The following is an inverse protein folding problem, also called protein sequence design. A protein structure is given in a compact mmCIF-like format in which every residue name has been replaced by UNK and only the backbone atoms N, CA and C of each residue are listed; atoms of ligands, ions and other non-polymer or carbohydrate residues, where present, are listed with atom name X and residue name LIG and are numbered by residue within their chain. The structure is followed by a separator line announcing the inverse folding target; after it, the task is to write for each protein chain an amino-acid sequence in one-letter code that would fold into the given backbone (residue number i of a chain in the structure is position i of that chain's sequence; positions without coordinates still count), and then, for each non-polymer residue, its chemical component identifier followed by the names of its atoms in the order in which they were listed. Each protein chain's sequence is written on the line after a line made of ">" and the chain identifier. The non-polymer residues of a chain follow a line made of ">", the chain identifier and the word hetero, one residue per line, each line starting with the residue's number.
data_IF_097985508508
#
_entry.id   IF_097985508508
#
_cell.length_a   1.000
_cell.length_b   1.000
_cell.length_c   1.000
_cell.angle_alpha   90.00
_cell.angle_beta   90.00
_cell.angle_gamma   90.00
#
_symmetry.space_group_name_H-M   'P 1'
#
loop_
_entity.id
_entity.type
_entity.pdbx_description
1 polymer ?
#
# COMPACT_ATOMS: atom_id res chain seq x y z
N UNK A 1 22.02 -6.92 -22.12
CA UNK A 1 22.72 -6.11 -21.69
C UNK A 1 22.09 -5.70 -20.36
N UNK A 2 22.17 -6.33 -19.52
CA UNK A 2 22.03 -6.63 -18.27
C UNK A 2 22.41 -5.54 -17.37
N UNK A 3 22.32 -3.98 -17.64
CA UNK A 3 22.60 -3.44 -16.31
C UNK A 3 22.07 -3.49 -14.95
N UNK A 4 22.76 -3.95 -14.23
CA UNK A 4 22.74 -4.52 -13.31
C UNK A 4 21.13 -3.84 -12.32
N UNK A 5 19.91 -4.36 -11.91
CA UNK A 5 19.08 -3.66 -11.40
C UNK A 5 19.46 -3.05 -10.07
N UNK A 6 20.37 -4.14 -9.51
CA UNK A 6 20.85 -3.27 -8.04
C UNK A 6 21.81 -1.94 -8.34
N UNK A 7 22.56 -1.82 -9.02
CA UNK A 7 23.05 -0.60 -9.36
C UNK A 7 22.07 0.49 -10.08
N UNK A 8 20.76 0.07 -11.06
CA UNK A 8 19.95 1.00 -11.19
C UNK A 8 19.29 1.56 -9.84
N UNK A 9 18.64 0.88 -8.95
CA UNK A 9 18.39 1.01 -7.58
C UNK A 9 19.12 1.96 -6.85
N UNK A 10 20.34 1.76 -6.67
CA UNK A 10 21.30 2.50 -5.18
C UNK A 10 21.45 3.79 -6.90
N UNK A 11 21.59 4.07 -7.64
CA UNK A 11 22.05 5.16 -8.43
C UNK A 11 20.14 5.98 -8.07
N UNK A 12 19.17 5.53 -8.41
CA UNK A 12 18.03 6.15 -8.10
C UNK A 12 17.78 6.82 -6.75
N UNK A 13 18.31 5.43 -5.63
CA UNK A 13 18.24 6.17 -4.13
C UNK A 13 19.16 7.64 -4.05
N UNK A 14 20.64 7.10 -4.35
CA UNK A 14 21.27 8.50 -4.54
C UNK A 14 20.53 9.03 -4.95
N UNK A 15 20.30 9.54 -6.47
CA UNK A 15 19.78 10.80 -6.82
C UNK A 15 18.42 11.21 -6.10
N UNK A 16 17.62 10.46 -5.65
CA UNK A 16 16.51 10.60 -5.15
C UNK A 16 17.05 11.31 -3.35
N UNK A 17 18.06 11.05 -2.75
CA UNK A 17 18.78 11.34 -1.32
C UNK A 17 19.33 13.12 -1.82
N UNK A 18 19.51 13.07 -2.75
CA UNK A 18 20.44 13.80 -3.36
C UNK A 18 19.46 15.23 -3.40
N UNK A 19 18.62 15.57 -4.20
CA UNK A 19 17.33 16.02 -4.60
C UNK A 19 16.98 16.08 -3.05
N UNK A 20 16.62 15.48 -2.36
CA UNK A 20 15.47 15.11 -0.56
C UNK A 20 16.67 16.10 -0.29
N UNK A 21 17.95 15.71 -0.31
CA UNK A 21 18.96 16.68 0.79
C UNK A 21 18.95 18.74 0.00
N UNK A 22 19.01 18.80 -0.83
CA UNK A 22 18.68 19.91 -1.66
C UNK A 22 17.55 20.62 -1.31
N UNK A 23 16.40 20.06 -1.68
CA UNK A 23 15.05 20.75 -1.34
C UNK A 23 14.54 21.06 0.45
N UNK A 24 15.39 20.01 0.78
CA UNK A 24 14.92 19.95 2.31
C UNK A 24 14.31 21.49 2.80
N UNK A 25 15.44 22.63 3.23
CA UNK A 25 15.44 23.54 3.60
C UNK A 25 14.34 24.29 2.70
N UNK A 26 14.37 24.47 1.69
CA UNK A 26 12.69 24.69 0.59
C UNK A 26 11.14 24.17 1.62
N UNK A 27 11.48 23.06 1.57
CA UNK A 27 10.48 22.17 2.15
C UNK A 27 10.09 22.20 3.35
N UNK A 28 10.77 22.65 4.33
CA UNK A 28 10.99 23.27 5.62
C UNK A 28 10.29 24.50 5.91
N UNK A 29 10.86 25.62 4.55
CA UNK A 29 10.13 26.87 5.06
C UNK A 29 8.66 27.07 4.63
N UNK A 30 8.44 26.11 3.11
CA UNK A 30 7.14 25.91 3.02
C UNK A 30 6.27 25.05 4.52
N UNK A 31 6.45 24.61 4.45
CA UNK A 31 5.60 23.67 5.84
C UNK A 31 5.69 24.69 6.70
N UNK A 32 6.31 25.64 7.44
CA UNK A 32 6.37 26.63 7.93
C UNK A 32 5.30 27.22 8.19
N UNK A 33 4.88 28.23 6.81
CA UNK A 33 3.73 28.71 6.12
C UNK A 33 2.89 28.06 6.85
N UNK A 34 2.42 26.99 6.03
CA UNK A 34 1.35 25.84 6.72
C UNK A 34 1.09 25.89 8.52
N UNK A 35 2.46 25.81 8.96
CA UNK A 35 1.89 25.75 10.29
C UNK A 35 1.74 27.18 11.04
N UNK A 36 2.32 28.10 10.53
CA UNK A 36 1.62 29.04 10.76
C UNK A 36 0.44 29.43 10.54
N UNK A 37 -0.11 29.69 9.33
CA UNK A 37 -1.76 29.53 9.54
C UNK A 37 -2.53 28.54 10.26
N UNK A 38 -2.21 27.79 10.97
CA UNK A 38 -2.83 26.80 11.59
C UNK A 38 -2.46 26.83 12.78
N UNK A 39 -1.43 27.93 13.45
CA UNK A 39 -1.16 28.31 14.76
C UNK A 39 -0.53 27.22 15.38
N UNK A 40 0.54 26.39 14.85
CA UNK A 40 1.17 25.45 15.06
C UNK A 40 2.72 25.62 14.75
N UNK A 41 3.06 26.40 14.66
CA UNK A 41 4.56 26.97 14.39
C UNK A 41 5.91 26.26 15.66
N UNK A 42 5.07 26.22 16.52
CA UNK A 42 6.15 25.69 18.04
C UNK A 42 6.60 23.62 17.11
N UNK A 43 5.49 23.71 16.33
CA UNK A 43 5.88 21.95 15.87
C UNK A 43 6.54 22.14 14.99
N UNK A 44 7.31 23.25 14.42
CA UNK A 44 8.23 23.34 13.25
C UNK A 44 9.74 22.23 13.50
N UNK A 45 10.38 22.67 14.49
CA UNK A 45 11.64 21.87 15.19
C UNK A 45 11.06 20.15 14.99
N UNK A 46 10.27 19.71 15.42
CA UNK A 46 9.47 18.37 15.67
C UNK A 46 9.61 17.99 13.43
N UNK A 47 9.57 18.10 12.72
CA UNK A 47 9.72 18.29 11.63
C UNK A 47 10.41 18.21 10.67
N UNK A 48 11.13 19.47 10.98
CA UNK A 48 12.52 19.13 10.44
C UNK A 48 13.35 18.02 11.21
N UNK A 49 13.48 17.54 12.62
CA UNK A 49 13.92 16.76 13.29
C UNK A 49 13.57 15.40 12.23
N UNK A 50 12.09 14.98 12.16
CA UNK A 50 11.84 13.65 11.17
C UNK A 50 12.01 13.77 9.49
N UNK A 51 12.54 15.52 8.98
CA UNK A 51 12.99 15.16 7.60
C UNK A 51 14.21 14.74 7.67
N UNK A 52 15.01 15.28 8.30
CA UNK A 52 16.35 14.47 9.09
C UNK A 52 16.28 13.10 8.97
N UNK A 53 15.41 12.45 9.86
CA UNK A 53 14.94 11.17 9.88
C UNK A 53 14.57 10.56 8.82
N UNK A 54 14.06 11.15 7.83
CA UNK A 54 13.90 10.55 6.58
C UNK A 54 14.89 10.33 5.23
N UNK A 55 15.89 11.94 5.49
CA UNK A 55 16.97 11.64 4.76
C UNK A 55 17.92 10.54 4.93
N UNK A 56 18.02 10.36 6.88
CA UNK A 56 18.78 9.34 7.12
C UNK A 56 18.44 7.94 6.64
N UNK A 57 16.99 7.66 6.56
CA UNK A 57 16.46 6.25 6.12
C UNK A 57 17.18 6.40 4.62
N UNK A 58 16.74 7.35 4.29
CA UNK A 58 16.68 6.92 2.59
C UNK A 58 18.35 6.82 1.99
N UNK A 59 19.16 7.05 2.88
CA UNK A 59 20.75 7.05 2.78
C UNK A 59 21.03 5.37 3.34
N UNK A 60 20.74 5.19 4.45
CA UNK A 60 21.09 3.83 4.82
C UNK A 60 19.88 3.11 6.19
N UNK A 61 18.62 2.32 5.35
CA UNK A 61 18.05 2.08 5.52
C UNK A 61 18.21 1.38 6.98
N UNK A 62 17.21 1.90 8.08
CA UNK A 62 17.10 1.30 9.46
C UNK A 62 15.88 1.35 10.10
N UNK A 63 15.21 0.31 9.85
CA UNK A 63 13.61 0.23 10.39
C UNK A 63 13.43 0.78 11.69
N UNK A 64 14.30 -0.19 12.24
CA UNK A 64 14.31 0.14 13.99
C UNK A 64 14.95 1.36 14.51
N UNK A 65 15.93 1.97 13.78
CA UNK A 65 16.03 3.08 13.86
C UNK A 65 15.43 4.05 13.93
N UNK A 66 15.05 4.51 12.76
CA UNK A 66 13.73 5.25 12.79
C UNK A 66 12.31 5.16 13.56
N UNK A 67 11.82 4.09 14.12
CA UNK A 67 10.89 3.58 14.56
C UNK A 67 11.40 4.50 16.09
N UNK A 68 13.01 3.85 17.11
CA UNK A 68 13.01 4.64 18.34
C UNK A 68 12.90 6.13 17.76
N UNK A 69 13.86 6.84 16.95
CA UNK A 69 14.08 8.05 16.73
C UNK A 69 12.65 8.61 16.85
N UNK A 70 11.49 8.41 15.81
CA UNK A 70 10.26 8.86 15.86
C UNK A 70 9.66 9.07 16.78
N UNK A 71 9.44 7.52 17.52
CA UNK A 71 8.81 7.45 19.47
C UNK A 71 9.80 8.71 20.08
N UNK A 72 10.98 8.90 20.31
CA UNK A 72 11.80 9.48 20.81
C UNK A 72 10.78 11.26 20.86
N UNK A 73 11.26 11.62 19.62
CA UNK A 73 10.95 12.84 18.96
C UNK A 73 9.23 13.42 19.38
N UNK A 74 8.35 12.08 19.02
CA UNK A 74 7.22 12.38 19.70
C UNK A 74 6.98 12.55 21.21
N UNK A 75 7.60 11.66 21.78
CA UNK A 75 7.66 12.05 23.60
C UNK A 75 8.41 13.10 24.06
N UNK A 76 9.00 13.26 23.22
CA UNK A 76 10.00 14.92 24.15
C UNK A 76 9.15 16.19 23.38
N UNK A 77 8.67 15.95 22.35
CA UNK A 77 7.98 17.45 21.21
C UNK A 77 6.71 17.87 21.21
N UNK A 78 5.68 16.12 21.21
CA UNK A 78 4.97 16.33 20.87
C UNK A 78 3.51 16.69 22.29
N UNK A 79 3.05 17.75 22.37
CA UNK A 79 1.78 18.06 23.28
C UNK A 79 1.18 16.97 23.21
N UNK A 80 -0.14 16.66 23.92
CA UNK A 80 -0.86 15.62 23.63
C UNK A 80 -1.89 15.90 22.86
N UNK A 81 -2.60 17.19 22.96
CA UNK A 81 -3.36 17.69 22.26
C UNK A 81 -3.31 18.21 20.74
N UNK A 82 -2.04 17.60 20.14
CA UNK A 82 -1.73 18.29 19.05
C UNK A 82 -1.14 16.94 18.01
N UNK A 83 -1.77 16.04 18.40
CA UNK A 83 -1.90 14.74 17.17
C UNK A 83 -2.28 14.87 16.36
N UNK A 84 -3.24 15.69 16.60
CA UNK A 84 -3.93 15.48 14.53
C UNK A 84 -3.14 16.67 14.19
N UNK A 85 -2.75 17.94 14.33
CA UNK A 85 -2.14 18.78 14.12
C UNK A 85 -0.64 17.96 13.14
N UNK A 86 0.14 17.02 14.01
CA UNK A 86 1.11 16.49 13.88
C UNK A 86 1.13 15.52 12.52
N UNK A 87 -0.06 14.80 12.98
CA UNK A 87 -0.18 13.45 11.13
C UNK A 87 -0.64 14.76 10.20
N UNK A 88 -1.44 15.68 10.23
CA UNK A 88 -1.92 16.20 8.90
C UNK A 88 -0.60 17.28 8.76
N UNK A 89 0.82 17.31 9.39
CA UNK A 89 1.49 18.63 8.68
C UNK A 89 2.80 17.16 8.21
N UNK A 90 2.57 16.22 8.86
CA UNK A 90 2.93 14.71 8.24
C UNK A 90 3.12 14.32 7.10
N UNK A 91 1.40 14.70 6.39
CA UNK A 91 1.17 14.49 5.25
C UNK A 91 1.15 16.08 4.25
N UNK A 92 1.56 16.72 5.05
CA UNK A 92 1.48 18.08 4.49
C UNK A 92 3.33 18.08 3.76
N UNK A 93 3.82 17.72 4.63
CA UNK A 93 5.21 17.72 4.64
C UNK A 93 5.83 16.21 3.25
N UNK A 94 5.17 15.63 3.41
CA UNK A 94 4.86 14.65 2.24
C UNK A 94 4.43 15.35 0.26
N UNK A 95 3.53 15.74 0.97
CA UNK A 95 2.99 16.35 -0.52
C UNK A 95 3.58 17.13 -0.49
N UNK A 96 4.49 18.21 -0.42
CA UNK A 96 5.64 18.96 -0.55
C UNK A 96 6.66 18.41 -1.21
N UNK A 97 7.07 17.46 -0.52
CA UNK A 97 8.60 16.43 -0.96
C UNK A 97 8.16 15.67 -2.25
N UNK A 98 6.83 15.07 -2.54
CA UNK A 98 5.91 14.14 -3.70
C UNK A 98 6.22 15.73 -4.92
N UNK A 99 5.84 16.20 -4.55
CA UNK A 99 5.01 17.80 -5.70
C UNK A 99 7.01 18.27 -6.40
N UNK A 100 7.93 18.51 -5.18
CA UNK A 100 9.37 18.92 -5.35
C UNK A 100 10.06 17.49 -6.34
N UNK A 101 9.61 16.13 -5.75
CA UNK A 101 10.45 15.65 -6.25
C UNK A 101 9.97 14.76 -7.87
N UNK A 102 8.50 15.06 -7.69
CA UNK A 102 8.21 15.02 -9.40
C UNK A 102 8.63 15.84 -9.77
N UNK A 103 9.26 17.20 -10.26
CA UNK A 103 9.41 18.31 -10.73
C UNK A 103 10.88 18.22 -11.42
N UNK A 104 11.28 17.61 -10.27
CA UNK A 104 12.94 17.99 -10.22
C UNK A 104 13.75 16.40 -10.53
N UNK A 105 12.83 15.09 -10.47
CA UNK A 105 13.50 14.04 -11.10
C UNK A 105 13.52 13.91 -12.46
N UNK A 106 14.32 13.33 -13.45
CA UNK A 106 14.43 12.76 -14.47
C UNK A 106 12.96 11.62 -14.26
N UNK A 107 11.98 12.27 -15.75
CA UNK A 107 10.48 11.46 -15.95
C UNK A 107 10.64 9.94 -15.49
N UNK A 108 12.00 9.21 -16.26
CA UNK A 108 11.91 8.00 -16.06
C UNK A 108 12.50 7.46 -14.92
N UNK A 109 12.88 8.51 -14.15
CA UNK A 109 12.94 8.14 -12.16
C UNK A 109 12.23 8.98 -11.37
N UNK A 110 10.84 9.28 -11.91
CA UNK A 110 10.40 9.72 -10.79
C UNK A 110 9.53 8.75 -10.33
N UNK A 111 8.97 7.78 -11.07
CA UNK A 111 7.99 6.32 -10.39
C UNK A 111 9.08 5.89 -8.99
N UNK A 112 10.19 5.28 -9.64
CA UNK A 112 11.15 4.63 -8.61
C UNK A 112 11.83 5.71 -7.45
N UNK A 113 11.91 6.88 -7.75
CA UNK A 113 12.37 7.51 -6.39
C UNK A 113 11.32 8.29 -5.84
N UNK A 114 9.75 8.57 -6.17
CA UNK A 114 9.17 8.73 -5.23
C UNK A 114 8.57 7.23 -4.49
N UNK A 115 8.79 6.25 -5.28
CA UNK A 115 8.71 5.03 -4.16
C UNK A 115 9.57 5.10 -3.06
N UNK A 116 10.84 4.78 -3.26
CA UNK A 116 11.72 5.01 -2.44
C UNK A 116 11.80 6.60 -1.18
N UNK A 117 11.22 7.72 -1.56
CA UNK A 117 10.67 8.40 -0.39
C UNK A 117 9.74 8.17 0.08
N UNK A 118 8.57 7.66 -0.49
CA UNK A 118 7.50 6.95 -0.42
C UNK A 118 7.53 6.26 1.22
N UNK A 119 8.31 4.62 1.46
CA UNK A 119 8.40 3.85 2.05
C UNK A 119 9.14 4.08 3.33
N UNK A 120 10.16 5.70 3.13
CA UNK A 120 10.72 6.24 4.33
C UNK A 120 9.84 6.66 4.82
N UNK A 121 8.95 7.92 4.15
CA UNK A 121 7.91 8.36 4.77
C UNK A 121 6.61 8.12 5.31
N UNK A 122 6.07 7.01 5.12
CA UNK A 122 4.92 6.20 4.91
C UNK A 122 5.73 5.31 6.18
N UNK A 123 6.22 5.06 5.96
CA UNK A 123 6.93 3.85 7.72
C UNK A 123 7.12 5.14 8.75
N UNK A 124 7.42 6.49 8.59
CA UNK A 124 7.23 7.35 9.67
C UNK A 124 6.07 7.64 10.52
N UNK A 125 5.17 7.92 9.19
CA UNK A 125 4.04 8.06 9.66
C UNK A 125 3.09 6.76 10.14
N UNK A 126 3.54 5.49 9.53
CA UNK A 126 2.78 4.44 10.75
C UNK A 126 3.44 4.51 11.89
N UNK A 127 4.36 4.56 12.21
CA UNK A 127 4.93 4.31 13.51
C UNK A 127 4.16 5.74 14.46
N UNK A 128 4.32 7.19 13.74
CA UNK A 128 3.78 8.25 14.28
C UNK A 128 2.29 7.46 14.79
N UNK A 129 1.26 7.21 14.12
CA UNK A 129 0.09 6.87 14.16
C UNK A 129 -0.32 5.43 16.12
N UNK A 130 0.72 4.78 15.26
CA UNK A 130 0.59 3.53 16.45
C UNK A 130 1.03 4.01 18.08
N UNK A 131 2.14 5.17 17.60
CA UNK A 131 2.45 5.56 19.14
C UNK A 131 1.38 6.27 19.67
N UNK A 132 0.75 7.40 18.59
CA UNK A 132 -0.87 8.22 19.11
C UNK A 132 -1.81 7.46 19.87
N UNK A 133 -2.32 6.27 19.12
CA UNK A 133 -3.02 5.29 19.63
C UNK A 133 -2.39 4.95 20.78
N UNK A 134 -1.34 4.28 21.09
CA UNK A 134 -0.68 3.40 22.04
C UNK A 134 -0.60 4.33 23.30
N UNK A 135 -0.79 6.03 23.00
CA UNK A 135 -0.80 7.22 24.23
C UNK A 135 -2.23 7.11 24.47
N UNK A 136 -3.46 6.72 23.96
CA UNK A 136 -4.55 6.84 24.05
C UNK A 136 -5.31 8.26 23.63
N UNK A 137 -4.59 8.88 22.34
CA UNK A 137 -4.91 9.74 21.50
C UNK A 137 -6.01 9.72 20.61
N UNK A 138 -6.90 8.36 20.33
CA UNK A 138 -8.13 8.40 19.60
C UNK A 138 -9.04 8.93 20.07
N UNK A 139 -9.47 9.01 20.95
CA UNK A 139 -10.51 9.68 21.77
C UNK A 139 -11.22 10.97 21.43
N UNK A 140 -9.94 11.88 21.40
CA UNK A 140 -9.40 13.46 21.40
C UNK A 140 -9.20 14.27 19.79
N UNK A 141 -8.59 13.31 19.09
CA UNK A 141 -8.34 14.02 17.71
C UNK A 141 -9.43 13.02 16.54
N UNK A 142 -10.89 13.60 16.62
CA UNK A 142 -11.46 13.42 15.68
C UNK A 142 -10.47 14.12 14.17
N UNK A 143 -10.16 13.15 13.13
CA UNK A 143 -9.77 14.01 11.85
C UNK A 143 -10.38 14.32 11.13
N UNK A 144 -10.88 15.25 10.40
CA UNK A 144 -11.43 15.66 8.98
C UNK A 144 -11.53 14.83 7.85
N UNK A 145 -12.78 14.08 7.53
CA UNK A 145 -12.38 12.66 6.76
C UNK A 145 -12.37 11.06 7.44
N UNK A 146 -11.76 11.38 8.65
CA UNK A 146 -11.69 9.94 9.48
C UNK A 146 -12.02 9.84 10.78
N UNK A 147 -13.06 9.16 11.34
CA UNK A 147 -13.49 9.73 12.50
C UNK A 147 -12.29 9.14 13.60
N UNK A 148 -11.62 7.92 13.21
CA UNK A 148 -10.34 7.65 14.42
C UNK A 148 -9.08 8.18 13.80
N UNK A 149 -8.46 7.94 14.61
CA UNK A 149 -6.50 7.59 14.17
C UNK A 149 -6.29 6.29 13.88
N UNK A 150 -7.39 5.15 14.13
CA UNK A 150 -7.18 3.55 14.12
C UNK A 150 -7.91 3.58 12.86
N UNK A 151 -9.10 4.50 12.01
CA UNK A 151 -9.45 4.18 10.82
C UNK A 151 -8.14 5.32 9.84
N UNK A 152 -7.76 5.88 10.17
CA UNK A 152 -6.52 6.47 9.74
C UNK A 152 -5.61 5.80 9.47
N UNK A 153 -5.09 4.93 10.59
CA UNK A 153 -3.86 4.03 10.64
C UNK A 153 -4.13 2.79 9.99
N UNK A 154 -5.30 2.44 9.91
CA UNK A 154 -5.77 1.40 8.80
C UNK A 154 -5.49 1.35 7.07
N UNK A 155 -6.20 2.59 7.02
CA UNK A 155 -6.12 3.73 5.57
C UNK A 155 -4.97 3.80 4.74
N UNK A 156 -4.08 4.00 5.78
CA UNK A 156 -2.99 4.56 5.38
C UNK A 156 -1.80 3.57 4.90
N UNK A 157 -2.19 2.01 5.54
CA UNK A 157 -1.60 1.37 5.65
C UNK A 157 -1.93 0.85 4.57
N UNK A 158 -3.31 0.61 4.25
CA UNK A 158 -3.78 -0.26 2.68
C UNK A 158 -3.62 0.62 1.53
N UNK A 159 -3.57 1.80 1.79
CA UNK A 159 -3.00 2.73 0.48
C UNK A 159 -1.34 2.93 0.71
N UNK A 160 -1.13 2.39 1.19
CA UNK A 160 0.76 2.64 1.24
C UNK A 160 1.06 1.41 0.60
N UNK A 161 0.20 -0.09 1.21
CA UNK A 161 0.24 -1.30 0.27
C UNK A 161 -0.13 -1.06 -0.97
N UNK A 162 -1.32 -0.56 -1.81
CA UNK A 162 -1.95 -0.25 -3.19
C UNK A 162 -0.67 0.49 -3.69
N UNK A 163 -0.03 1.79 -3.16
CA UNK A 163 1.10 2.41 -4.28
C UNK A 163 1.97 1.67 -4.31
N UNK A 164 2.45 0.85 -3.80
CA UNK A 164 3.80 -0.30 -3.70
C UNK A 164 3.37 -1.40 -4.52
N UNK A 165 2.04 -1.57 -4.39
CA UNK A 165 1.62 -2.79 -6.18
C UNK A 165 1.18 -1.84 -7.24
N UNK A 166 1.11 -0.48 -6.91
CA UNK A 166 0.96 0.27 -8.58
C UNK A 166 2.11 0.10 -8.85
N UNK A 167 3.32 0.70 -7.60
CA UNK A 167 4.66 0.72 -8.27
C UNK A 167 5.32 -0.14 -9.17
N UNK A 168 5.50 -1.38 -8.52
CA UNK A 168 5.77 -2.61 -8.56
C UNK A 168 5.09 -3.00 -10.04
N UNK A 169 4.03 -2.73 -10.25
CA UNK A 169 3.26 -3.12 -12.11
C UNK A 169 3.75 -2.26 -13.16
N UNK A 170 4.16 -0.96 -12.39
CA UNK A 170 4.57 -0.20 -13.30
C UNK A 170 5.63 -0.32 -14.60
N UNK A 171 6.41 -0.88 -14.06
CA UNK A 171 7.45 -1.51 -14.59
C UNK A 171 7.83 -3.10 -15.37
N UNK A 172 6.42 -3.53 -14.65
CA UNK A 172 6.16 -4.99 -15.67
C UNK A 172 6.08 -5.01 -16.95
N UNK A 173 6.33 -5.52 -17.88
CA UNK A 173 6.17 -6.07 -19.42
C UNK A 173 5.71 -7.01 -19.50
N UNK A 174 5.95 -7.91 -18.86
CA UNK A 174 5.33 -9.53 -18.96
C UNK A 174 4.00 -9.27 -18.04
N UNK A 175 2.41 -9.42 -18.93
CA UNK A 175 1.84 -9.99 -18.22
C UNK A 175 1.88 -11.38 -17.20
N UNK A 176 2.28 -12.11 -17.53
CA UNK A 176 2.83 -13.33 -16.37
C UNK A 176 3.29 -12.67 -15.08
N UNK A 177 4.12 -11.90 -15.48
CA UNK A 177 4.80 -11.41 -13.69
C UNK A 177 4.04 -10.16 -13.19
N UNK A 178 3.32 -9.46 -14.23
CA UNK A 178 2.23 -8.82 -14.04
C UNK A 178 1.20 -9.40 -12.94
N UNK A 179 0.87 -10.54 -13.22
CA UNK A 179 -0.16 -11.22 -12.29
C UNK A 179 0.24 -11.76 -11.23
N UNK A 180 1.91 -11.95 -11.15
CA UNK A 180 2.54 -13.05 -9.95
C UNK A 180 2.55 -11.61 -8.81
N UNK A 181 3.11 -10.25 -9.72
CA UNK A 181 3.34 -9.32 -8.31
C UNK A 181 2.27 -8.51 -7.97
N UNK A 182 1.06 -8.20 -8.83
CA UNK A 182 -0.55 -8.32 -8.09
C UNK A 182 -0.54 -9.66 -7.36
N UNK A 183 -0.42 -10.58 -7.37
CA UNK A 183 -0.83 -11.59 -6.54
C UNK A 183 -0.33 -12.02 -5.36
N UNK A 184 0.95 -11.62 -5.24
CA UNK A 184 1.65 -11.31 -3.83
C UNK A 184 1.31 -10.13 -3.01
N UNK A 185 1.03 -9.21 -4.18
CA UNK A 185 1.16 -7.58 -3.17
C UNK A 185 -0.24 -7.83 -2.53
N UNK A 186 -1.17 -8.59 -3.32
CA UNK A 186 -2.67 -8.48 -2.75
C UNK A 186 -2.58 -9.57 -1.35
N UNK A 187 -1.94 -10.90 -1.33
CA UNK A 187 -2.05 -11.20 -0.49
C UNK A 187 -1.45 -10.67 0.78
N UNK A 188 -0.32 -10.31 0.52
CA UNK A 188 0.48 -9.67 1.67
C UNK A 188 -0.38 -8.72 2.46
N UNK A 189 -0.87 -8.11 1.63
CA UNK A 189 -2.20 -6.68 1.54
C UNK A 189 -3.12 -6.80 2.56
N UNK A 190 -3.63 -7.90 2.13
CA UNK A 190 -4.92 -8.02 2.57
C UNK A 190 -5.64 -9.42 3.34
N UNK A 191 -3.81 -10.31 3.89
CA UNK A 191 -4.18 -10.89 4.73
C UNK A 191 -4.92 -12.46 3.96
N UNK A 192 -5.69 -12.45 2.48
CA UNK A 192 -5.74 -13.30 2.02
C UNK A 192 -4.96 -14.37 1.80
N UNK A 193 -5.65 -16.06 1.94
CA UNK A 193 -5.29 -17.23 2.48
C UNK A 193 -5.02 -17.44 0.64
N UNK A 194 -5.87 -16.91 -0.35
CA UNK A 194 -5.54 -17.08 -2.00
C UNK A 194 -6.27 -16.16 -2.57
N UNK A 195 -5.51 -15.72 -3.54
CA UNK A 195 -6.13 -14.47 -4.56
C UNK A 195 -6.01 -15.70 -6.22
N UNK A 196 -7.10 -15.70 -6.88
CA UNK A 196 -6.88 -15.54 -8.29
C UNK A 196 -7.91 -14.67 -9.25
N UNK A 197 -6.58 -14.73 -10.11
CA UNK A 197 -7.30 -13.63 -11.43
C UNK A 197 -8.25 -14.66 -12.42
N UNK A 198 -9.29 -13.92 -12.70
CA UNK A 198 -9.99 -14.41 -13.83
C UNK A 198 -10.45 -13.59 -14.78
N UNK A 199 -9.91 -13.75 -15.89
CA UNK A 199 -9.63 -13.22 -17.65
C UNK A 199 -11.00 -13.50 -18.45
N UNK A 200 -11.28 -12.37 -18.90
CA UNK A 200 -12.57 -12.47 -19.45
C UNK A 200 -12.59 -12.38 -21.03
N UNK A 201 -12.79 -13.10 -21.60
CA UNK A 201 -12.41 -13.21 -23.01
C UNK A 201 -13.73 -13.35 -23.91
N UNK A 202 -14.28 -11.84 -24.11
CA UNK A 202 -15.61 -11.30 -24.30
C UNK A 202 -15.57 -11.99 -25.96
N UNK A 203 -14.89 -11.91 -26.99
CA UNK A 203 -14.85 -12.38 -28.14
C UNK A 203 -14.97 -13.92 -28.40
N UNK A 204 -14.46 -14.75 -27.48
CA UNK A 204 -14.47 -16.35 -27.52
C UNK A 204 -15.74 -16.96 -26.07
N UNK A 205 -16.13 -15.83 -25.79
CA UNK A 205 -17.43 -16.15 -25.03
C UNK A 205 -17.07 -16.89 -23.59
N UNK A 206 -15.56 -17.13 -22.81
CA UNK A 206 -14.78 -17.39 -21.61
C UNK A 206 -15.06 -16.71 -20.34
N UNK A 207 -14.69 -17.68 -19.58
CA UNK A 207 -13.74 -17.06 -18.34
C UNK A 207 -12.63 -17.71 -18.25
N UNK A 208 -11.52 -17.66 -18.42
CA UNK A 208 -10.36 -18.43 -17.85
C UNK A 208 -9.44 -18.02 -16.51
N UNK A 209 -9.42 -18.90 -15.80
CA UNK A 209 -8.85 -18.57 -14.62
C UNK A 209 -7.30 -18.93 -15.15
N UNK A 210 -6.59 -18.84 -15.19
CA UNK A 210 -4.58 -19.15 -15.08
C UNK A 210 -4.72 -19.85 -14.04
N UNK A 211 -3.59 -20.79 -14.18
CA UNK A 211 -2.65 -21.38 -13.15
C UNK A 211 -2.03 -20.08 -12.22
N UNK A 212 -2.41 -20.47 -10.79
CA UNK A 212 -1.45 -20.10 -10.05
C UNK A 212 -0.46 -20.52 -9.57
N UNK A 213 0.96 -20.32 -10.41
CA UNK A 213 1.76 -20.99 -9.34
C UNK A 213 2.33 -20.53 -7.65
N UNK A 214 1.30 -20.09 -6.64
CA UNK A 214 1.69 -20.04 -5.98
C UNK A 214 0.87 -21.28 -5.02
N UNK A 215 -0.77 -21.22 -5.54
CA UNK A 215 -1.16 -22.22 -4.74
C UNK A 215 -1.43 -23.35 -5.05
N UNK A 216 -1.05 -24.01 -6.44
CA UNK A 216 -1.64 -25.04 -7.45
C UNK A 216 0.21 -25.49 -7.90
N UNK A 217 1.16 -25.32 -7.76
CA UNK A 217 2.62 -25.51 -8.44
C UNK A 217 2.74 -26.66 -9.35
N UNK A 218 1.49 -27.69 -9.15
CA UNK A 218 1.48 -28.73 -10.10
C UNK A 218 0.41 -28.46 -10.93
N UNK A 219 -0.56 -27.56 -11.05
CA UNK A 219 -1.23 -26.77 -11.91
C UNK A 219 -0.57 -26.58 -13.39
N UNK A 220 -0.74 -27.46 -14.57
CA UNK A 220 -0.25 -26.57 -15.86
C UNK A 220 -1.14 -25.62 -16.14
N UNK A 221 -2.60 -26.06 -15.93
CA UNK A 221 -3.37 -25.53 -17.11
C UNK A 221 -4.87 -24.97 -16.31
N UNK A 222 -5.11 -23.86 -16.84
CA UNK A 222 -6.04 -23.44 -17.00
C UNK A 222 -7.36 -23.40 -16.47
N UNK A 223 -7.91 -23.00 -15.99
CA UNK A 223 -9.60 -23.38 -16.05
C UNK A 223 -10.45 -22.64 -17.01
N UNK A 224 -11.51 -23.07 -17.46
CA UNK A 224 -12.19 -22.75 -18.60
C UNK A 224 -13.32 -22.54 -18.16
N UNK A 225 -14.20 -21.55 -18.10
CA UNK A 225 -15.82 -21.84 -17.73
C UNK A 225 -16.58 -20.66 -19.06
N UNK A 226 -17.46 -21.36 -19.82
CA UNK A 226 -18.54 -20.07 -20.95
C UNK A 226 -19.10 -19.33 -19.56
N UNK A 227 -19.16 -18.36 -20.47
CA UNK A 227 -19.79 -17.31 -20.12
C UNK A 227 -21.27 -17.41 -19.32
N UNK A 228 -22.19 -18.29 -20.14
CA UNK A 228 -23.30 -18.51 -19.51
C UNK A 228 -23.20 -19.92 -18.44
N UNK A 229 -22.24 -20.15 -18.17
CA UNK A 229 -21.98 -21.08 -16.75
C UNK A 229 -22.68 -20.67 -15.56
N UNK A 230 -23.42 -21.44 -14.50
CA UNK A 230 -23.68 -21.35 -13.54
C UNK A 230 -22.49 -20.88 -12.34
N UNK A 231 -21.56 -20.84 -12.92
CA UNK A 231 -20.25 -20.78 -12.14
C UNK A 231 -20.54 -19.09 -11.32
N UNK A 232 -19.82 -18.95 -10.44
CA UNK A 232 -19.80 -17.39 -9.81
C UNK A 232 -19.32 -16.44 -10.15
N UNK A 233 -18.39 -16.98 -10.93
CA UNK A 233 -17.36 -15.49 -12.01
C UNK A 233 -18.21 -15.33 -13.15
N UNK A 234 -19.06 -16.20 -13.88
CA UNK A 234 -20.06 -15.82 -14.82
C UNK A 234 -20.89 -14.79 -14.46
N UNK A 235 -21.54 -15.62 -12.65
CA UNK A 235 -22.87 -14.22 -12.17
C UNK A 235 -22.49 -12.95 -11.98
N UNK A 236 -20.72 -12.96 -11.34
CA UNK A 236 -20.38 -11.36 -11.28
C UNK A 236 -20.26 -11.10 -12.84
N UNK A 237 -19.45 -11.22 -13.63
CA UNK A 237 -19.44 -10.78 -14.99
C UNK A 237 -20.70 -10.29 -15.55
N UNK A 238 -21.73 -11.35 -15.43
CA UNK A 238 -23.44 -10.80 -15.96
C UNK A 238 -24.20 -9.53 -15.16
N UNK A 239 -23.90 -9.62 -13.48
CA UNK A 239 -24.63 -8.66 -13.31
C UNK A 239 -24.08 -7.12 -13.07
N UNK A 240 -22.37 -7.80 -12.91
CA UNK A 240 -21.52 -6.57 -12.50
C UNK A 240 -21.65 -6.02 -11.10
N UNK A 241 -22.15 -6.88 -10.26
CA UNK A 241 -22.39 -6.81 -9.27
C UNK A 241 -21.31 -7.52 -7.96
N UNK A 242 -20.30 -7.22 -6.94
CA UNK A 242 -19.78 -7.98 -5.96
C UNK A 242 -20.19 -8.72 -4.96
N UNK A 243 -19.64 -10.20 -5.28
CA UNK A 243 -20.50 -11.05 -4.26
C UNK A 243 -19.60 -11.29 -3.46
N UNK A 244 -20.40 -11.56 -2.58
CA UNK A 244 -19.70 -12.39 -1.02
C UNK A 244 -20.42 -13.22 -0.73
N UNK A 245 -19.39 -14.44 -0.58
CA UNK A 245 -20.00 -15.83 0.34
C UNK A 245 -19.73 -15.91 1.82
N UNK A 246 -20.00 -15.85 2.32
CA UNK A 246 -20.27 -16.27 4.09
C UNK A 246 -20.51 -17.95 3.96
N UNK A 247 -19.42 -18.52 4.52
CA UNK A 247 -19.62 -19.84 4.23
C UNK A 247 -19.95 -20.68 2.76
N UNK A 248 -21.12 -21.69 2.48
CA UNK A 248 -21.61 -22.03 1.67
C UNK A 248 -22.51 -21.31 1.06
N UNK A 249 -22.82 -21.47 -0.54
CA UNK A 249 -23.90 -20.79 -1.17
C UNK A 249 -24.23 -22.16 -2.18
N UNK A 250 -25.84 -22.21 -1.39
CA UNK A 250 -26.33 -23.47 -2.12
C UNK A 250 -26.61 -22.68 -3.41
N UNK A 251 -26.38 -21.91 -4.40
CA UNK A 251 -26.68 -21.57 -5.50
C UNK A 251 -25.52 -22.01 -6.73
N UNK A 252 -24.52 -22.32 -6.39
CA UNK A 252 -23.63 -22.77 -6.68
C UNK A 252 -23.03 -24.07 -6.34
N UNK A 253 -23.36 -24.57 -5.26
CA UNK A 253 -22.60 -25.71 -4.78
C UNK A 253 -24.10 -26.38 -4.36
N UNK A 254 -24.00 -27.91 -4.30
CA UNK A 254 -24.74 -28.94 -3.64
C UNK A 254 -24.12 -29.93 -2.51
N UNK A 255 -24.82 -29.67 -1.33
CA UNK A 255 -24.54 -30.84 -0.63
C UNK A 255 -24.49 -32.34 -1.07
N UNK A 256 -23.62 -33.46 -0.62
CA UNK A 256 -24.16 -34.59 -1.36
C UNK A 256 -23.24 -35.26 0.06
N UNK A 257 -23.66 -36.79 -0.38
CA UNK A 257 -22.93 -37.43 0.98
C UNK A 257 -22.44 -38.79 -0.06
N UNK A 258 -20.94 -38.98 -0.03
CA UNK A 258 -20.19 -39.93 -0.43
C UNK A 258 -20.56 -41.33 -0.05
N UNK A 259 -19.83 -42.60 -0.96
CA UNK A 259 -20.16 -43.76 -0.59
C UNK A 259 -19.73 -44.28 0.48
N UNK A 260 -18.90 -43.58 1.94
CA UNK A 260 -18.21 -43.96 3.17
C UNK A 260 -19.50 -42.91 3.94
N UNK A 261 -20.83 -42.05 3.60
CA UNK A 261 -21.57 -41.50 4.35
C UNK A 261 -20.45 -40.01 5.25
N UNK A 262 -20.03 -39.95 4.27
CA UNK A 262 -19.28 -38.46 4.47
C UNK A 262 -19.82 -37.39 3.99
N UNK A 263 -20.06 -36.09 4.54
CA UNK A 263 -20.97 -34.91 3.73
C UNK A 263 -19.92 -34.48 2.91
N UNK A 264 -20.12 -33.78 1.66
CA UNK A 264 -19.14 -33.50 0.87
C UNK A 264 -20.02 -32.26 0.16
N UNK A 265 -18.83 -31.74 -0.42
CA UNK A 265 -19.48 -30.32 -1.21
C UNK A 265 -19.39 -30.67 -2.61
N UNK A 266 -20.80 -30.68 -3.93
CA UNK A 266 -19.83 -30.68 -5.37
C UNK A 266 -20.63 -29.36 -5.81
N UNK A 267 -19.86 -29.11 -6.57
CA UNK A 267 -20.11 -27.92 -7.50
C UNK A 267 -21.37 -28.54 -8.39
N UNK A 268 -22.69 -27.63 -8.25
CA UNK A 268 -23.74 -27.87 -9.39
C UNK A 268 -23.19 -27.52 -10.88
N UNK A 269 -23.57 -28.70 -11.90
CA UNK A 269 -23.42 -28.92 -13.14
C UNK A 269 -23.73 -27.26 -13.68
#
# INVERSE_FOLDING_TARGET
>A
MNLDIKTSSNYIRLLTVGLFHAQRGQICRDLAKYLEASGKLELGPLYEALSTAALTELESPDPAWVTRFVQHQLKTRLPRKDGKFFIQGLIELWTLGHRRLRRDLPPEQVHSGLRIAGDAVDGMIGCAIDFLIKRGMDADNQLPCWETLIELGRTHRELHMLSHIKHDLLDIYDPTEMYATLERGMLDTFHLRNLNFALVNHKESYIEVPPSSWHDPNRSEAWRYPLDSPHIFCDVIRTGKAEVIDGWDPRYYEQTIDKHGHLMIRRRP
#
